data_IF_551820349403
#
_entry.id   IF_551820349403
#
_cell.length_a   1.000
_cell.length_b   1.000
_cell.length_c   1.000
_cell.angle_alpha   90.00
_cell.angle_beta   90.00
_cell.angle_gamma   90.00
#
_symmetry.space_group_name_H-M   'P 1'
#
loop_
_entity.id
_entity.type
_entity.pdbx_description
1 polymer ?
#
# COMPACT_ATOMS: atom_id res chain seq x y z
N UNK A 1 -21.59 12.09 3.89
CA UNK A 1 -20.90 13.98 4.03
C UNK A 1 -20.22 14.18 2.42
N UNK A 2 -21.09 15.32 1.37
CA UNK A 2 -20.43 15.25 0.41
C UNK A 2 -19.39 16.40 0.64
N UNK A 3 -17.86 15.74 0.33
CA UNK A 3 -16.61 16.66 0.01
C UNK A 3 -16.78 17.62 -1.19
N UNK A 4 -16.27 18.92 -0.92
CA UNK A 4 -16.19 20.47 -1.24
C UNK A 4 -15.38 19.78 -2.91
N UNK A 5 -15.70 20.70 -4.16
CA UNK A 5 -14.89 20.50 -5.06
C UNK A 5 -13.65 21.39 -4.95
N UNK A 6 -12.60 20.55 -5.31
CA UNK A 6 -11.14 21.30 -5.69
C UNK A 6 -10.71 22.95 -5.71
N UNK A 7 -10.57 23.79 -4.79
CA UNK A 7 -10.10 24.92 -5.12
C UNK A 7 -8.76 24.63 -4.85
N UNK A 8 -8.47 25.87 -6.18
CA UNK A 8 -6.89 26.12 -6.91
C UNK A 8 -6.07 26.20 -5.73
N UNK A 9 -5.27 25.36 -5.10
CA UNK A 9 -3.88 25.43 -4.61
C UNK A 9 -2.81 25.80 -5.59
N UNK A 10 -1.78 26.91 -5.29
CA UNK A 10 -0.72 27.40 -5.88
C UNK A 10 0.19 26.46 -6.07
N UNK A 11 0.81 26.38 -7.51
CA UNK A 11 1.85 25.40 -7.54
C UNK A 11 3.23 25.54 -7.28
N UNK A 12 3.83 24.59 -6.82
CA UNK A 12 5.34 24.45 -6.48
C UNK A 12 5.47 22.87 -6.83
N UNK A 13 6.12 23.28 -8.29
CA UNK A 13 6.14 21.79 -8.59
C UNK A 13 7.73 21.46 -8.80
N UNK A 14 7.75 20.74 -8.35
CA UNK A 14 9.64 20.43 -8.08
C UNK A 14 9.80 19.97 -9.07
N UNK A 15 11.00 19.77 -10.03
CA UNK A 15 10.85 19.29 -11.19
C UNK A 15 11.08 17.62 -11.20
N UNK A 16 10.31 17.12 -11.52
CA UNK A 16 10.39 15.17 -11.27
C UNK A 16 11.81 15.03 -12.67
N UNK A 17 12.65 14.72 -12.62
CA UNK A 17 13.56 14.44 -13.37
C UNK A 17 13.02 12.71 -13.74
N UNK A 18 12.52 12.93 -14.82
CA UNK A 18 12.38 11.49 -15.81
C UNK A 18 13.12 10.39 -15.77
N UNK A 19 13.47 9.04 -15.88
CA UNK A 19 15.03 8.42 -15.96
C UNK A 19 15.25 8.28 -17.38
N UNK A 20 16.80 8.20 -17.78
CA UNK A 20 17.12 8.82 -19.28
C UNK A 20 16.67 7.80 -20.21
N UNK A 21 16.32 8.53 -21.19
CA UNK A 21 15.68 7.54 -22.44
C UNK A 21 16.56 6.62 -22.69
N UNK A 22 15.63 5.29 -23.12
CA UNK A 22 16.56 3.95 -23.45
C UNK A 22 16.80 2.68 -22.50
N UNK A 23 16.20 2.98 -20.72
CA UNK A 23 16.22 1.64 -20.59
C UNK A 23 15.39 0.75 -21.02
N UNK A 24 15.80 -0.54 -21.47
CA UNK A 24 15.03 -1.40 -21.82
C UNK A 24 14.81 -2.38 -20.72
N UNK A 25 13.56 -2.49 -20.98
CA UNK A 25 12.77 -3.52 -20.31
C UNK A 25 13.66 -4.83 -19.93
N UNK A 26 13.69 -5.13 -19.06
CA UNK A 26 14.57 -6.45 -18.36
C UNK A 26 13.49 -7.72 -18.98
N UNK A 27 14.61 -8.45 -19.72
CA UNK A 27 14.36 -9.85 -20.29
C UNK A 27 13.09 -10.71 -19.14
N UNK A 28 12.27 -11.75 -19.46
CA UNK A 28 11.57 -12.44 -18.98
C UNK A 28 12.36 -13.54 -18.09
N UNK A 29 13.01 -14.08 -18.10
CA UNK A 29 14.11 -14.37 -17.22
C UNK A 29 15.40 -13.87 -16.12
N UNK A 30 14.74 -12.20 -16.55
CA UNK A 30 15.20 -11.89 -15.16
C UNK A 30 14.36 -10.81 -14.83
N UNK A 31 12.78 -10.89 -14.75
CA UNK A 31 11.69 -10.61 -13.76
C UNK A 31 11.87 -10.98 -12.66
N UNK A 32 11.76 -9.65 -11.83
CA UNK A 32 12.02 -10.29 -10.05
C UNK A 32 11.92 -11.58 -10.00
N UNK A 33 12.48 -12.35 -9.62
CA UNK A 33 12.55 -13.61 -8.53
C UNK A 33 12.97 -13.24 -7.34
N UNK A 34 11.83 -12.87 -6.54
CA UNK A 34 12.57 -12.62 -5.29
C UNK A 34 11.41 -11.03 -4.65
N UNK A 35 11.31 -10.66 -3.59
CA UNK A 35 10.80 -9.38 -3.23
C UNK A 35 12.16 -8.11 -3.37
N UNK A 36 11.92 -7.44 -4.24
CA UNK A 36 12.65 -6.45 -4.35
C UNK A 36 12.54 -4.90 -3.86
N UNK A 37 13.44 -4.34 -2.46
CA UNK A 37 12.70 -3.23 -1.71
C UNK A 37 13.94 -2.01 -2.19
N UNK A 38 13.14 -1.06 -2.88
CA UNK A 38 13.98 0.23 -3.24
C UNK A 38 13.59 1.98 -2.32
N UNK A 39 13.90 2.34 -2.19
CA UNK A 39 14.09 3.23 -1.46
C UNK A 39 14.17 4.75 -2.55
N UNK A 40 13.23 5.43 -2.63
CA UNK A 40 13.22 6.92 -3.02
C UNK A 40 12.77 8.05 -2.39
N UNK A 41 13.52 9.45 -1.89
CA UNK A 41 13.17 9.52 -0.99
C UNK A 41 12.88 9.68 0.09
N UNK A 42 11.83 9.85 1.07
CA UNK A 42 11.24 8.86 2.21
C UNK A 42 10.48 7.88 2.21
N UNK A 43 9.68 7.92 1.04
CA UNK A 43 9.16 6.61 0.39
C UNK A 43 9.97 5.33 0.09
N UNK A 44 9.45 4.05 0.14
CA UNK A 44 9.92 2.57 0.45
C UNK A 44 8.76 1.98 -0.77
N UNK A 45 9.55 1.36 -1.56
CA UNK A 45 8.79 0.83 -2.88
C UNK A 45 9.44 -0.88 -2.80
N UNK A 46 8.06 -1.95 -2.45
CA UNK A 46 8.35 -3.18 -2.14
C UNK A 46 7.73 -3.78 -3.21
N UNK A 47 8.31 -4.19 -4.79
CA UNK A 47 8.22 -5.35 -5.69
C UNK A 47 7.49 -6.38 -5.45
N UNK A 48 6.61 -6.63 -5.20
CA UNK A 48 6.09 -8.53 -4.71
C UNK A 48 5.68 -9.33 -5.79
N UNK A 49 6.85 -10.36 -6.02
CA UNK A 49 6.83 -11.47 -6.56
C UNK A 49 5.01 -12.02 -6.81
N UNK A 50 4.75 -12.10 -8.15
CA UNK A 50 2.92 -12.27 -7.86
C UNK A 50 2.81 -14.37 -7.93
N UNK A 51 4.29 -14.91 -8.26
CA UNK A 51 3.49 -16.24 -8.06
C UNK A 51 3.54 -16.85 -7.24
N UNK A 52 2.53 -18.00 -7.14
CA UNK A 52 1.57 -18.32 -5.82
C UNK A 52 2.27 -18.62 -4.90
N UNK A 53 3.73 -19.30 -5.21
CA UNK A 53 4.68 -19.81 -4.41
C UNK A 53 5.41 -18.61 -3.48
N UNK A 54 5.04 -17.76 -3.60
CA UNK A 54 5.62 -16.49 -2.79
C UNK A 54 4.35 -15.89 -1.88
N UNK A 55 2.98 -15.80 -2.13
CA UNK A 55 1.43 -15.83 -1.60
C UNK A 55 1.78 -15.63 0.06
N UNK A 56 2.45 -17.09 0.44
CA UNK A 56 2.51 -17.38 1.88
C UNK A 56 3.53 -16.37 2.78
N UNK A 57 4.80 -15.53 1.64
CA UNK A 57 5.54 -14.86 2.53
C UNK A 57 4.82 -12.99 2.03
N UNK A 58 4.03 -13.05 1.20
CA UNK A 58 3.58 -11.51 0.57
C UNK A 58 3.01 -11.10 1.93
N UNK A 59 2.40 -11.87 3.09
CA UNK A 59 1.68 -11.52 4.23
C UNK A 59 2.83 -11.20 4.89
N UNK A 60 3.96 -10.91 5.07
CA UNK A 60 5.14 -10.44 6.02
C UNK A 60 5.25 -9.18 5.76
N UNK A 61 4.72 -9.18 4.38
CA UNK A 61 5.22 -7.36 3.92
C UNK A 61 3.91 -6.43 3.94
N UNK A 62 2.72 -7.26 3.59
CA UNK A 62 1.90 -6.48 3.83
C UNK A 62 1.54 -5.91 5.20
N UNK A 63 1.57 -4.67 5.21
CA UNK A 63 1.19 -4.30 6.69
C UNK A 63 0.14 -2.82 6.88
N UNK A 64 -0.40 -2.41 8.05
CA UNK A 64 -1.24 -1.54 7.80
C UNK A 64 -0.10 0.08 7.72
N UNK A 65 -0.97 0.84 7.23
CA UNK A 65 -0.49 2.00 6.82
C UNK A 65 0.27 2.26 5.72
N UNK A 66 0.12 0.90 4.55
CA UNK A 66 0.79 1.34 3.42
C UNK A 66 -0.43 2.10 1.99
N UNK A 67 0.33 2.43 1.55
CA UNK A 67 -0.61 2.83 -0.17
C UNK A 67 0.25 1.23 -0.88
N UNK A 68 -1.37 0.76 -1.84
CA UNK A 68 -1.14 -0.80 -2.76
C UNK A 68 -1.57 -0.14 -3.54
N UNK A 69 -0.32 -0.56 -4.81
CA UNK A 69 -0.40 -0.46 -6.01
C UNK A 69 -1.44 -1.94 -6.79
N UNK A 70 -2.31 -2.06 -7.11
CA UNK A 70 -3.07 -3.33 -7.85
C UNK A 70 -2.94 -2.85 -9.35
N UNK A 71 -2.19 -4.14 -9.91
CA UNK A 71 -1.95 -3.40 -11.30
C UNK A 71 -3.08 -4.43 -11.99
N UNK A 72 -3.59 -3.97 -13.52
CA UNK A 72 -4.08 -4.47 -14.18
C UNK A 72 -3.36 -3.74 -15.60
N UNK A 73 -3.40 -5.58 -16.18
CA UNK A 73 -2.59 -5.47 -17.25
C UNK A 73 -3.54 -5.09 -18.07
N UNK A 74 -3.08 -4.13 -19.09
CA UNK A 74 -4.36 -4.11 -20.32
C UNK A 74 -4.20 -4.50 -21.48
N UNK A 75 -2.84 -4.98 -21.82
CA UNK A 75 -2.80 -5.57 -22.53
C UNK A 75 -2.94 -7.28 -22.95
N UNK A 76 -3.26 -8.12 -21.44
CA UNK A 76 -3.88 -9.17 -21.66
C UNK A 76 -5.76 -9.23 -22.47
N UNK A 77 -5.95 -10.43 -22.20
CA UNK A 77 -7.34 -11.15 -22.09
C UNK A 77 -7.78 -9.92 -21.16
N UNK A 78 -9.01 -9.48 -21.50
CA UNK A 78 -9.69 -8.92 -20.46
C UNK A 78 -10.44 -10.09 -19.13
N UNK A 79 -10.58 -10.62 -19.42
CA UNK A 79 -10.98 -11.82 -17.95
C UNK A 79 -9.60 -12.26 -17.57
N UNK A 80 -8.18 -12.42 -17.86
CA UNK A 80 -7.48 -12.63 -17.64
C UNK A 80 -7.21 -11.55 -16.29
N UNK A 81 -6.98 -10.21 -17.28
CA UNK A 81 -6.72 -9.04 -16.33
C UNK A 81 -7.81 -8.88 -14.94
N UNK A 82 -9.35 -9.37 -15.35
CA UNK A 82 -10.22 -9.11 -14.10
C UNK A 82 -9.72 -10.35 -13.07
N UNK A 83 -9.56 -11.58 -13.19
CA UNK A 83 -9.35 -12.35 -12.32
C UNK A 83 -8.26 -11.96 -11.75
N UNK A 84 -7.14 -11.96 -12.40
CA UNK A 84 -5.96 -11.12 -11.93
C UNK A 84 -5.99 -10.24 -10.75
N UNK A 85 -7.12 -8.93 -11.11
CA UNK A 85 -7.28 -7.66 -10.37
C UNK A 85 -8.27 -8.71 -9.07
N UNK A 86 -8.97 -9.20 -9.33
CA UNK A 86 -9.89 -9.90 -8.00
C UNK A 86 -8.66 -10.81 -7.27
N UNK A 87 -8.19 -11.50 -7.54
CA UNK A 87 -6.70 -12.25 -7.08
C UNK A 87 -5.89 -11.44 -6.01
N UNK A 88 -5.57 -10.30 -6.92
CA UNK A 88 -4.45 -9.42 -5.83
C UNK A 88 -5.68 -8.78 -4.50
N UNK A 89 -6.84 -8.07 -4.92
CA UNK A 89 -7.44 -7.54 -4.24
C UNK A 89 -8.25 -8.89 -2.76
N UNK A 90 -8.23 -9.91 -2.94
CA UNK A 90 -8.61 -10.88 -1.86
C UNK A 90 -7.50 -11.05 -1.38
N UNK A 91 -6.01 -11.69 -1.41
CA UNK A 91 -4.83 -11.46 -0.89
C UNK A 91 -4.52 -10.26 -0.21
N UNK A 92 -5.32 -8.59 -0.72
CA UNK A 92 -4.63 -7.95 0.22
C UNK A 92 -5.48 -7.80 1.19
N UNK A 93 -6.96 -7.89 0.86
CA UNK A 93 -7.66 -7.75 1.66
C UNK A 93 -8.28 -8.34 2.96
N UNK A 94 -7.66 -9.41 3.01
CA UNK A 94 -7.61 -10.46 3.70
C UNK A 94 -6.11 -10.61 4.29
N UNK A 95 -5.30 -9.55 3.73
CA UNK A 95 -3.98 -9.11 5.10
C UNK A 95 -4.08 -8.33 5.45
N UNK A 96 -4.66 -6.90 5.09
CA UNK A 96 -4.98 -5.86 5.50
C UNK A 96 -6.06 -4.93 5.83
N UNK A 97 -6.56 -4.93 6.74
CA UNK A 97 -7.91 -4.38 6.99
C UNK A 97 -7.88 -2.59 6.52
N UNK A 98 -8.20 -2.24 6.24
CA UNK A 98 -8.32 -0.97 6.04
C UNK A 98 -6.91 -0.17 4.49
N UNK A 99 -6.64 -0.83 4.14
CA UNK A 99 -5.27 -1.14 2.80
C UNK A 99 -6.37 0.16 2.22
N UNK A 100 -5.14 1.11 1.86
CA UNK A 100 -5.31 2.21 0.77
C UNK A 100 -4.67 1.72 -0.84
N UNK A 101 -5.64 1.53 -1.85
CA UNK A 101 -5.76 0.98 -3.04
C UNK A 101 -5.78 1.75 -3.91
N UNK A 102 -4.78 1.83 -5.08
CA UNK A 102 -4.57 2.17 -6.44
C UNK A 102 -5.04 1.17 -7.40
N UNK A 103 -5.40 1.46 -8.37
CA UNK A 103 -5.73 0.33 -8.89
C UNK A 103 -4.87 1.28 -10.68
N UNK A 104 -3.61 0.29 -11.14
CA UNK A 104 -3.00 0.84 -12.19
C UNK A 104 -2.98 -0.06 -13.48
N UNK A 105 -3.24 0.68 -14.31
CA UNK A 105 -3.63 0.02 -16.27
C UNK A 105 -2.34 0.19 -16.34
N UNK A 106 -1.66 -1.08 -16.97
CA UNK A 106 -0.17 -1.15 -17.15
C UNK A 106 -0.29 -1.48 -18.47
N UNK A 107 1.00 -1.01 -19.60
CA UNK A 107 0.87 -1.54 -20.73
C UNK A 107 -0.10 -0.93 -21.71
N UNK A 108 -0.22 0.52 -21.52
CA UNK A 108 -1.52 1.36 -22.40
C UNK A 108 -0.96 1.62 -23.85
N UNK A 109 0.57 1.44 -23.89
CA UNK A 109 0.96 1.51 -25.28
C UNK A 109 0.99 0.13 -26.18
N UNK A 110 0.08 -0.37 -25.98
CA UNK A 110 -0.08 -2.07 -26.54
C UNK A 110 -1.12 -2.48 -26.78
N UNK A 111 -2.32 -1.56 -26.16
CA UNK A 111 -3.63 -1.13 -26.30
C UNK A 111 -3.98 0.02 -27.29
N UNK A 112 -5.06 -0.49 -28.53
CA UNK A 112 -5.26 0.65 -29.28
C UNK A 112 -5.97 1.70 -28.53
N UNK A 113 -6.18 3.39 -29.10
CA UNK A 113 -6.15 4.47 -28.19
C UNK A 113 -8.01 4.49 -28.36
N UNK A 114 -8.62 4.11 -28.91
CA UNK A 114 -10.33 3.50 -28.92
C UNK A 114 -10.10 2.73 -28.19
N UNK A 115 -9.51 1.68 -27.80
CA UNK A 115 -10.10 0.46 -26.96
C UNK A 115 -10.14 0.89 -25.32
N UNK A 116 -9.18 1.54 -25.19
CA UNK A 116 -8.35 1.97 -24.12
C UNK A 116 -9.33 2.32 -22.64
N UNK A 117 -9.93 3.37 -23.13
CA UNK A 117 -11.51 3.92 -21.95
C UNK A 117 -12.20 2.67 -21.62
N UNK A 118 -12.37 1.74 -22.89
CA UNK A 118 -13.71 0.68 -22.63
C UNK A 118 -12.84 0.10 -21.98
N UNK A 119 -11.72 -1.10 -21.91
CA UNK A 119 -10.99 -1.55 -20.76
C UNK A 119 -11.01 -1.07 -19.49
N UNK A 120 -10.44 -0.07 -19.39
CA UNK A 120 -10.48 0.54 -18.01
C UNK A 120 -11.81 0.64 -17.49
N UNK A 121 -13.30 0.99 -18.06
CA UNK A 121 -14.40 1.17 -17.87
C UNK A 121 -14.87 -0.71 -17.18
N UNK A 122 -14.63 -1.91 -17.96
CA UNK A 122 -14.57 -2.91 -17.82
C UNK A 122 -13.91 -3.33 -16.45
N UNK A 123 -12.56 -2.91 -16.09
CA UNK A 123 -11.65 -3.66 -14.73
C UNK A 123 -12.07 -2.63 -13.67
N UNK A 124 -12.60 -0.72 -14.07
CA UNK A 124 -13.41 -0.63 -13.27
C UNK A 124 -14.93 -0.81 -12.24
N UNK A 125 -15.50 -1.59 -13.27
CA UNK A 125 -16.81 -2.40 -13.05
C UNK A 125 -16.82 -3.69 -12.07
N UNK A 126 -15.56 -4.27 -12.59
CA UNK A 126 -14.96 -5.27 -11.67
C UNK A 126 -14.90 -5.01 -10.06
N UNK A 127 -13.75 -3.82 -10.44
CA UNK A 127 -13.61 -3.12 -8.77
C UNK A 127 -14.72 -3.43 -7.90
N UNK A 128 -15.31 -2.06 -8.93
CA UNK A 128 -16.74 -2.31 -7.99
C UNK A 128 -17.74 -2.93 -7.88
N UNK A 129 -17.64 -3.92 -8.61
CA UNK A 129 -18.98 -5.04 -8.20
C UNK A 129 -18.20 -6.01 -6.79
N UNK A 130 -16.72 -5.90 -6.95
CA UNK A 130 -16.10 -6.99 -6.07
C UNK A 130 -15.81 -5.95 -4.39
N UNK A 131 -16.43 -4.71 -4.77
CA UNK A 131 -16.22 -3.56 -3.50
C UNK A 131 -17.74 -4.47 -3.03
N UNK A 132 -18.96 -4.31 -3.99
CA UNK A 132 -19.99 -4.72 -3.68
C UNK A 132 -20.38 -5.92 -3.08
N UNK A 133 -19.42 -6.90 -3.54
CA UNK A 133 -19.56 -8.37 -2.99
C UNK A 133 -19.17 -8.49 -1.08
N UNK A 134 -17.89 -7.41 -0.91
CA UNK A 134 -16.91 -7.23 0.29
C UNK A 134 -18.11 -6.49 0.69
N UNK A 135 -18.49 -5.73 1.04
CA UNK A 135 -19.67 -4.97 1.78
C UNK A 135 -20.50 -6.19 2.30
N UNK A 136 -21.14 -6.37 1.03
CA UNK A 136 -21.92 -7.52 1.90
C UNK A 136 -21.61 -8.88 2.51
N UNK A 137 -20.54 -8.95 2.42
CA UNK A 137 -19.29 -10.37 3.05
C UNK A 137 -19.44 -9.91 4.66
N UNK A 138 -18.64 -8.13 5.02
CA UNK A 138 -18.61 -7.82 6.04
C UNK A 138 -19.84 -7.01 6.75
N UNK A 139 -20.95 -6.47 6.17
CA UNK A 139 -22.70 -6.93 6.95
C UNK A 139 -23.03 -8.02 6.80
N UNK A 140 -23.07 -9.10 6.46
CA UNK A 140 -22.58 -10.70 6.61
C UNK A 140 -22.33 -11.00 7.83
N UNK A 141 -20.79 -10.71 8.20
CA UNK A 141 -20.24 -10.70 9.25
C UNK A 141 -20.39 -10.11 10.37
N UNK A 142 -20.92 -8.92 10.85
CA UNK A 142 -21.07 -7.83 11.37
C UNK A 142 -22.10 -8.39 11.84
N UNK A 143 -23.26 -8.62 11.34
CA UNK A 143 -24.48 -9.72 11.73
C UNK A 143 -24.72 -10.77 12.58
N UNK A 144 -23.34 -11.54 12.22
CA UNK A 144 -23.39 -12.92 12.58
C UNK A 144 -22.34 -12.48 14.12
N UNK A 145 -21.28 -11.72 14.22
CA UNK A 145 -20.71 -11.49 15.73
C UNK A 145 -21.74 -11.09 16.54
N UNK A 146 -22.97 -9.71 15.75
CA UNK A 146 -23.87 -9.20 16.92
C UNK A 146 -24.93 -10.34 17.63
N UNK A 147 -25.06 -11.00 17.06
CA UNK A 147 -25.83 -12.19 17.43
C UNK A 147 -25.23 -13.38 17.96
N UNK A 148 -24.00 -13.62 17.67
CA UNK A 148 -23.39 -14.24 18.82
C UNK A 148 -22.69 -13.74 20.55
N UNK A 149 -22.56 -12.31 20.14
CA UNK A 149 -22.79 -11.52 21.00
C UNK A 149 -23.97 -11.23 21.94
N UNK A 150 -25.29 -11.29 21.74
CA UNK A 150 -25.76 -11.73 22.31
C UNK A 150 -26.27 -13.30 23.28
N UNK A 151 -26.42 -14.25 22.21
CA UNK A 151 -26.17 -15.06 22.26
C UNK A 151 -25.15 -15.95 23.41
N UNK A 152 -23.61 -15.17 23.81
CA UNK A 152 -22.53 -15.58 24.28
C UNK A 152 -22.91 -14.61 25.69
N UNK A 153 -23.80 -13.78 25.80
CA UNK A 153 -24.22 -13.19 26.72
C UNK A 153 -25.06 -14.24 28.13
N UNK A 154 -25.33 -15.36 27.30
CA UNK A 154 -26.07 -16.50 28.36
C UNK A 154 -25.27 -17.78 28.68
N UNK A 155 -24.20 -18.10 28.25
CA UNK A 155 -23.35 -19.51 27.96
C UNK A 155 -21.88 -19.32 28.82
N UNK A 156 -21.38 -19.82 29.93
CA UNK A 156 -20.68 -20.68 30.80
C UNK A 156 -19.33 -20.19 29.56
N UNK A 157 -18.02 -19.58 30.14
CA UNK A 157 -17.19 -19.45 29.22
C UNK A 157 -16.29 -20.24 29.27
N UNK A 158 -16.26 -21.64 29.24
CA UNK A 158 -15.58 -22.80 28.92
C UNK A 158 -15.84 -23.51 27.58
N UNK A 159 -16.63 -23.32 26.94
CA UNK A 159 -17.60 -24.46 25.87
C UNK A 159 -17.21 -24.38 24.85
N UNK A 160 -16.60 -22.83 23.90
CA UNK A 160 -16.02 -23.34 22.77
C UNK A 160 -15.00 -22.15 22.69
N UNK A 161 -14.08 -22.82 21.80
CA UNK A 161 -12.88 -21.64 21.72
C UNK A 161 -13.08 -21.25 20.35
N UNK A 162 -13.75 -21.71 19.30
CA UNK A 162 -13.93 -21.21 17.79
C UNK A 162 -15.20 -20.26 17.56
N UNK A 163 -15.80 -20.28 18.15
CA UNK A 163 -16.88 -19.22 18.32
C UNK A 163 -15.99 -17.64 18.72
N UNK A 164 -15.70 -18.20 19.67
CA UNK A 164 -15.04 -17.02 19.95
C UNK A 164 -13.74 -15.94 19.41
N UNK A 165 -13.28 -17.06 19.06
CA UNK A 165 -12.09 -16.12 18.09
C UNK A 165 -12.56 -15.49 16.60
N UNK A 166 -14.08 -15.90 16.25
CA UNK A 166 -14.43 -14.92 15.27
C UNK A 166 -15.06 -13.94 15.65
N UNK A 167 -15.75 -13.86 16.75
CA UNK A 167 -16.27 -12.61 17.77
C UNK A 167 -15.03 -11.31 17.93
N UNK A 168 -14.25 -12.24 18.10
CA UNK A 168 -12.97 -10.81 18.52
C UNK A 168 -12.11 -10.43 17.44
N UNK A 169 -12.57 -11.07 16.08
CA UNK A 169 -11.83 -10.40 14.60
C UNK A 169 -13.00 -9.55 14.34
N UNK A 170 -13.75 -9.03 14.44
CA UNK A 170 -14.57 -8.07 14.20
C UNK A 170 -15.30 -8.01 12.89
N UNK A 171 -16.18 -7.26 12.08
CA UNK A 171 -16.50 -7.06 10.59
C UNK A 171 -15.03 -6.74 9.72
N UNK A 172 -14.97 -7.36 8.34
CA UNK A 172 -14.06 -7.30 7.72
C UNK A 172 -14.25 -5.48 7.41
N UNK A 173 -13.12 -4.50 7.76
CA UNK A 173 -12.97 -3.17 7.28
C UNK A 173 -12.73 -3.23 5.93
N UNK A 174 -13.33 -2.18 4.92
CA UNK A 174 -13.28 -2.17 3.60
C UNK A 174 -12.28 -1.02 3.33
N UNK A 175 -11.52 -1.85 2.62
CA UNK A 175 -10.09 -0.97 1.90
C UNK A 175 -11.04 0.45 1.48
N UNK A 176 -9.54 1.60 1.18
CA UNK A 176 -10.07 2.84 0.73
C UNK A 176 -9.54 2.84 -0.72
N UNK A 177 -10.19 2.71 -1.67
CA UNK A 177 -9.74 3.07 -3.22
C UNK A 177 -9.89 4.28 -3.73
N UNK A 178 -8.55 4.61 -4.77
CA UNK A 178 -8.45 5.77 -5.04
C UNK A 178 -9.60 5.69 -6.57
N UNK A 179 -10.74 6.82 -6.79
CA UNK A 179 -11.84 6.41 -7.22
C UNK A 179 -11.81 6.31 -8.94
N UNK A 180 -10.56 6.23 -9.10
CA UNK A 180 -9.87 6.57 -10.89
C UNK A 180 -8.69 5.31 -11.08
N UNK A 181 -8.91 4.58 -12.46
CA UNK A 181 -7.30 3.81 -12.66
C UNK A 181 -6.74 4.82 -13.05
N UNK A 182 -5.78 4.94 -13.04
CA UNK A 182 -4.67 5.33 -13.36
C UNK A 182 -3.71 4.50 -14.46
N UNK A 183 -4.23 5.09 -15.99
CA UNK A 183 -3.59 4.33 -17.01
C UNK A 183 -1.99 4.74 -17.36
N UNK A 184 -0.99 3.80 -17.43
CA UNK A 184 0.29 4.32 -17.38
C UNK A 184 1.49 3.15 -18.75
N UNK A 185 2.39 3.21 -19.20
CA UNK A 185 3.32 2.62 -20.03
C UNK A 185 4.57 2.86 -19.31
N UNK A 186 5.26 1.70 -19.11
CA UNK A 186 6.57 1.85 -18.76
C UNK A 186 7.59 2.36 -20.29
N UNK A 187 6.51 1.49 -21.00
CA UNK A 187 7.72 1.73 -22.43
C UNK A 187 7.66 3.41 -23.02
N UNK A 188 6.67 4.11 -22.79
CA UNK A 188 6.35 5.64 -23.40
C UNK A 188 6.25 6.83 -22.46
N UNK A 189 6.35 6.23 -20.96
CA UNK A 189 6.30 6.84 -19.50
C UNK A 189 4.97 7.69 -19.44
N UNK A 190 4.02 7.59 -20.87
CA UNK A 190 2.61 7.70 -20.40
C UNK A 190 2.00 7.25 -19.12
N UNK A 191 1.68 8.68 -18.60
CA UNK A 191 0.64 8.85 -17.16
C UNK A 191 1.58 8.65 -16.02
N UNK A 192 2.70 7.94 -15.65
CA UNK A 192 3.77 8.08 -15.28
C UNK A 192 3.87 9.01 -14.15
N UNK A 193 3.89 11.14 -14.39
CA UNK A 193 3.84 11.38 -13.85
C UNK A 193 2.33 11.85 -13.15
N UNK A 194 1.19 11.46 -13.83
CA UNK A 194 -0.38 11.60 -13.07
C UNK A 194 -0.30 10.39 -12.27
N UNK A 195 0.19 9.10 -12.25
CA UNK A 195 0.83 8.23 -10.98
C UNK A 195 1.42 8.53 -10.01
N UNK A 196 2.56 9.29 -10.05
CA UNK A 196 3.26 10.11 -9.27
C UNK A 196 2.33 10.86 -8.35
N UNK A 197 1.75 11.82 -8.80
CA UNK A 197 0.97 13.14 -8.22
C UNK A 197 0.13 12.26 -7.41
N UNK A 198 -1.12 11.41 -7.75
CA UNK A 198 -2.04 10.54 -7.49
C UNK A 198 -1.29 9.84 -6.04
N UNK A 199 -0.28 8.96 -6.63
CA UNK A 199 0.63 8.64 -5.10
C UNK A 199 0.54 9.71 -3.86
N UNK A 200 1.61 10.77 -4.08
CA UNK A 200 1.80 11.73 -3.33
C UNK A 200 0.38 12.45 -2.91
N UNK A 201 -0.54 12.67 -3.89
CA UNK A 201 -2.18 13.09 -2.97
C UNK A 201 -2.42 11.98 -1.81
N UNK A 202 -2.36 11.00 -2.12
CA UNK A 202 -2.79 10.10 -1.16
C UNK A 202 -1.83 10.09 0.04
N UNK A 203 -0.56 9.95 0.11
CA UNK A 203 0.52 9.83 1.29
C UNK A 203 0.21 11.02 2.05
N UNK A 204 0.69 11.84 1.61
CA UNK A 204 -0.70 13.41 1.75
C UNK A 204 -1.31 13.50 2.44
N UNK A 205 -2.33 12.86 2.48
CA UNK A 205 -3.49 13.29 3.30
C UNK A 205 -3.91 12.13 4.14
N UNK A 206 -4.08 12.76 5.27
CA UNK A 206 -3.74 12.77 6.90
C UNK A 206 -4.84 11.74 7.22
N UNK A 207 -5.95 12.24 7.09
CA UNK A 207 -7.26 10.64 7.51
C UNK A 207 -6.28 9.50 6.68
N UNK A 208 -5.90 8.74 5.86
CA UNK A 208 -5.26 8.08 4.95
C UNK A 208 -4.43 7.38 6.06
N UNK A 209 -3.32 8.44 5.93
CA UNK A 209 -2.27 7.83 6.63
C UNK A 209 -1.62 8.77 8.34
N UNK A 210 -2.18 8.91 9.16
CA UNK A 210 -2.13 9.46 10.18
C UNK A 210 -1.00 10.34 10.71
N UNK A 211 -0.35 8.68 10.21
CA UNK A 211 0.87 8.53 11.17
C UNK A 211 2.07 9.29 10.28
N UNK A 212 1.57 9.49 9.36
CA UNK A 212 3.04 10.07 7.56
C UNK A 212 2.93 11.64 8.36
N UNK A 213 4.09 12.13 8.68
CA UNK A 213 4.41 13.74 8.96
C UNK A 213 3.67 13.61 10.59
N UNK A 214 3.92 12.72 11.29
CA UNK A 214 3.32 13.07 12.61
C UNK A 214 4.65 13.07 13.49
N UNK A 215 4.40 14.01 14.40
CA UNK A 215 6.01 13.92 15.30
C UNK A 215 5.55 12.98 16.59
N UNK A 216 6.81 12.42 16.49
CA UNK A 216 7.12 11.14 17.40
C UNK A 216 8.63 11.98 18.21
N UNK A 217 8.77 11.17 19.17
CA UNK A 217 9.89 11.58 20.35
C UNK A 217 11.22 11.14 19.75
N UNK A 218 12.49 11.74 19.56
CA UNK A 218 13.04 11.76 19.22
C UNK A 218 14.27 10.88 19.75
N UNK A 219 13.88 10.27 20.44
CA UNK A 219 14.56 8.92 21.41
C UNK A 219 14.04 7.57 20.15
N UNK A 220 12.96 7.51 19.32
CA UNK A 220 12.90 6.37 18.65
C UNK A 220 13.26 6.94 17.25
N UNK A 221 13.56 8.15 16.90
CA UNK A 221 14.44 8.51 15.87
C UNK A 221 15.95 7.80 16.17
N UNK A 222 16.37 7.69 16.94
CA UNK A 222 17.63 7.40 17.65
C UNK A 222 17.52 5.84 17.50
N UNK A 223 16.94 5.68 17.92
CA UNK A 223 17.13 4.10 17.75
C UNK A 223 16.70 3.58 16.44
N UNK A 224 15.87 3.97 15.50
CA UNK A 224 16.08 3.72 13.95
C UNK A 224 17.00 3.98 13.57
N UNK A 225 17.69 4.90 13.54
CA UNK A 225 19.25 5.16 12.99
C UNK A 225 20.10 4.02 13.73
N UNK A 226 20.08 3.61 14.73
CA UNK A 226 20.97 2.80 15.71
C UNK A 226 20.58 1.07 15.29
N UNK A 227 19.49 1.22 14.91
CA UNK A 227 19.00 -0.07 13.79
C UNK A 227 19.65 -0.53 12.63
N UNK A 228 19.54 0.79 11.97
CA UNK A 228 20.20 1.32 10.36
C UNK A 228 21.50 1.18 10.37
N UNK A 229 21.97 1.50 11.41
CA UNK A 229 23.26 1.08 11.66
C UNK A 229 23.93 -0.38 11.58
N UNK A 230 23.34 -1.12 12.78
CA UNK A 230 23.21 -2.29 13.49
C UNK A 230 23.20 -3.12 11.66
N UNK A 231 21.98 -2.71 11.28
CA UNK A 231 21.64 -3.57 9.96
C UNK A 231 23.15 -3.18 8.78
N UNK A 232 23.54 -2.13 8.72
CA UNK A 232 25.18 -1.84 7.68
C UNK A 232 26.14 -2.70 8.39
N UNK A 233 25.95 -3.30 9.52
CA UNK A 233 27.79 -3.63 10.07
C UNK A 233 28.39 -2.08 10.55
N UNK A 234 27.35 -1.40 10.77
CA UNK A 234 28.45 0.05 11.27
C UNK A 234 28.51 -0.12 13.02
N UNK A 235 30.06 0.07 13.21
CA UNK A 235 30.10 -0.38 14.47
C UNK A 235 31.27 1.28 15.50
N UNK A 236 31.28 1.01 16.43
CA UNK A 236 31.93 2.17 17.34
C UNK A 236 31.54 3.37 16.83
N UNK A 237 32.56 4.61 16.64
CA UNK A 237 32.24 5.41 16.05
C UNK A 237 31.54 5.69 15.31
N UNK A 238 31.66 5.41 13.98
CA UNK A 238 31.04 5.38 13.04
C UNK A 238 29.33 5.49 13.00
N UNK A 239 28.97 4.12 13.58
CA UNK A 239 27.35 4.36 14.08
C UNK A 239 26.76 5.30 15.00
N UNK A 240 28.04 5.74 16.00
CA UNK A 240 27.70 6.86 16.55
C UNK A 240 27.78 8.30 16.04
N UNK A 241 28.26 8.47 15.11
CA UNK A 241 28.34 9.65 14.32
C UNK A 241 27.24 9.53 13.33
N UNK A 242 26.58 8.11 12.83
CA UNK A 242 25.34 8.25 11.83
C UNK A 242 24.12 8.39 12.71
N UNK A 243 24.24 8.20 14.42
CA UNK A 243 22.61 8.35 15.32
C UNK A 243 23.10 10.13 15.51
N UNK A 244 24.38 10.41 16.27
CA UNK A 244 24.15 12.32 16.12
C UNK A 244 24.44 12.72 15.21
N UNK A 245 24.28 12.25 13.73
CA UNK A 245 24.18 13.43 12.51
C UNK A 245 22.29 13.74 12.45
N UNK A 246 22.05 13.22 13.42
CA UNK A 246 20.35 13.76 13.38
C UNK A 246 20.54 15.09 13.48
N UNK A 247 20.85 16.42 12.80
CA UNK A 247 20.17 17.49 13.09
C UNK A 247 19.50 17.92 13.66
N UNK A 248 19.17 18.86 14.99
CA UNK A 248 17.89 19.30 15.62
C UNK A 248 17.41 20.54 14.46
N UNK A 249 16.22 20.54 13.78
CA UNK A 249 15.92 22.03 13.37
C UNK A 249 16.02 22.72 15.03
N UNK A 250 15.48 22.49 15.84
CA UNK A 250 15.43 23.30 17.04
C UNK A 250 16.09 22.12 18.33
N UNK A 251 17.06 23.02 19.12
CA UNK A 251 17.84 22.28 20.04
C UNK A 251 16.75 22.36 21.14
N UNK A 252 16.02 23.04 21.37
CA UNK A 252 14.57 23.06 22.25
C UNK A 252 13.74 21.84 22.10
N UNK A 253 13.80 21.65 20.55
CA UNK A 253 12.50 20.36 20.60
C UNK A 253 12.72 19.25 20.70
N UNK A 254 11.90 18.40 21.42
CA UNK A 254 12.24 16.86 21.69
C UNK A 254 11.19 16.15 20.40
N UNK A 255 10.50 16.49 20.09
CA UNK A 255 10.68 15.96 18.58
C UNK A 255 11.15 15.96 17.55
N UNK A 256 10.58 14.62 16.21
CA UNK A 256 11.44 14.88 14.89
C UNK A 256 9.91 14.39 14.12
N UNK A 257 9.70 14.82 12.91
CA UNK A 257 8.20 14.73 12.02
C UNK A 257 8.71 13.27 11.68
N UNK A 258 7.77 11.94 11.56
CA UNK A 258 7.83 10.71 10.65
C UNK A 258 7.88 10.90 9.34
N UNK A 259 9.44 10.21 8.75
CA UNK A 259 9.27 10.42 7.55
C UNK A 259 8.33 8.96 6.78
N UNK A 260 8.88 8.43 7.43
CA UNK A 260 8.11 6.53 7.55
C UNK A 260 8.29 5.43 8.70
N UNK A 261 7.49 4.83 9.76
CA UNK A 261 7.82 3.76 10.37
C UNK A 261 7.09 2.44 9.68
N UNK A 262 7.50 1.20 9.22
CA UNK A 262 7.38 0.34 9.00
C UNK A 262 8.23 -0.68 10.18
N UNK A 263 7.04 -2.28 10.25
CA UNK A 263 7.54 -3.47 10.90
C UNK A 263 8.60 -4.48 10.25
N UNK A 264 9.10 -3.52 9.15
CA UNK A 264 10.00 -4.40 8.22
C UNK A 264 11.63 -4.08 8.80
N UNK A 265 11.24 -3.19 9.28
CA UNK A 265 12.90 -2.38 9.99
C UNK A 265 13.05 -3.17 11.12
N UNK A 266 12.30 -4.11 11.73
CA UNK A 266 12.22 -4.74 12.82
C UNK A 266 12.54 -6.19 13.02
N UNK A 267 12.36 -6.66 11.91
CA UNK A 267 11.98 -8.18 10.95
C UNK A 267 12.96 -8.51 10.14
N UNK A 268 14.25 -8.67 10.04
CA UNK A 268 15.21 -9.34 9.25
C UNK A 268 16.15 -10.08 10.44
N UNK A 269 16.08 -11.46 10.77
CA UNK A 269 16.73 -12.51 11.45
C UNK A 269 17.56 -12.64 9.73
#
# INVERSE_FOLDING_TARGET
ALLPAPGSASATAAAIALPPEGVALVTRDARTVGLDLFKWHDFKFGDCPGQPQYFPWLQTFLSPGALYMVVANLSAPLEDTKAAVEEQLNILCSSVPRAVVVVVGTQADRVPQGELDGRLAVVWEQVEAWQARWEKLSDACAREAAAAAEEGAAEDPSSRPTKRARAEQGPPEMPYFYPQITCTSANTYQGMLELIRVLMELVNTKSLFPLYGAEVPLVYEYFRLFLLATRYGLEGEERKQMVLSLERPDPASHTSVVPFIRQDELVRE
#
